data_IF_748322873785
#
_entry.id   IF_748322873785
#
_cell.length_a   1.000
_cell.length_b   1.000
_cell.length_c   1.000
_cell.angle_alpha   90.00
_cell.angle_beta   90.00
_cell.angle_gamma   90.00
#
_symmetry.space_group_name_H-M   'P 1'
#
loop_
_entity.id
_entity.type
_entity.pdbx_description
1 polymer ?
#
# COMPACT_ATOMS: atom_id res chain seq x y z
N UNK A 1 57.02 29.00 -44.46
CA UNK A 1 57.07 27.57 -44.25
C UNK A 1 55.50 27.45 -43.53
N UNK A 2 54.97 27.09 -43.64
CA UNK A 2 53.05 26.71 -43.16
C UNK A 2 53.25 25.93 -42.42
N UNK A 3 52.94 25.99 -41.27
CA UNK A 3 52.67 25.56 -39.94
C UNK A 3 51.18 24.89 -40.03
N UNK A 4 50.68 23.89 -39.99
CA UNK A 4 49.22 23.32 -39.97
C UNK A 4 49.25 22.75 -38.26
N UNK A 5 48.77 23.61 -37.53
CA UNK A 5 47.89 23.01 -36.14
C UNK A 5 46.96 21.88 -36.51
N UNK A 6 46.82 21.16 -35.89
CA UNK A 6 46.40 19.76 -35.83
C UNK A 6 45.06 20.71 -34.48
N UNK A 7 43.80 20.91 -34.57
CA UNK A 7 42.96 20.72 -33.41
C UNK A 7 42.33 19.23 -33.08
N UNK A 8 42.85 18.56 -32.26
CA UNK A 8 42.51 17.61 -31.75
C UNK A 8 41.09 17.97 -30.73
N UNK A 9 39.58 17.87 -31.25
CA UNK A 9 38.95 17.93 -30.85
C UNK A 9 38.29 16.65 -29.68
N UNK A 10 38.38 17.09 -28.63
CA UNK A 10 38.20 16.33 -27.47
C UNK A 10 36.57 15.93 -27.26
N UNK A 11 35.65 14.91 -28.03
CA UNK A 11 33.74 14.55 -27.82
C UNK A 11 34.25 14.47 -26.16
N UNK A 12 33.34 15.57 -25.44
CA UNK A 12 33.31 14.92 -24.44
C UNK A 12 31.51 14.30 -24.50
N UNK A 13 31.84 12.45 -23.89
CA UNK A 13 31.02 11.93 -24.00
C UNK A 13 29.83 12.42 -23.12
N UNK A 14 28.82 13.10 -22.69
CA UNK A 14 27.93 12.93 -21.75
C UNK A 14 27.34 11.95 -21.38
N UNK A 15 27.54 11.49 -20.39
CA UNK A 15 26.82 10.32 -19.33
C UNK A 15 25.57 10.96 -18.91
N UNK A 16 24.50 10.68 -19.75
CA UNK A 16 22.93 10.61 -19.67
C UNK A 16 22.54 9.88 -18.50
N UNK A 17 23.20 10.25 -17.07
CA UNK A 17 22.54 9.64 -15.83
C UNK A 17 21.30 10.07 -15.83
N UNK A 18 20.69 8.54 -15.95
CA UNK A 18 18.81 8.47 -15.63
C UNK A 18 18.47 8.21 -14.21
N UNK A 19 18.30 9.53 -13.82
CA UNK A 19 17.66 9.55 -12.81
C UNK A 19 16.82 8.62 -12.25
N UNK A 20 16.45 7.56 -12.10
CA UNK A 20 15.66 6.73 -11.46
C UNK A 20 14.22 7.47 -11.02
N UNK A 21 12.63 7.48 -11.46
CA UNK A 21 12.53 8.54 -10.58
C UNK A 21 11.87 8.17 -9.31
N UNK A 22 11.65 8.77 -8.28
CA UNK A 22 11.73 9.06 -6.84
C UNK A 22 10.78 7.45 -6.23
N UNK A 23 11.14 7.00 -5.21
CA UNK A 23 10.56 6.13 -4.69
C UNK A 23 9.11 6.57 -4.20
N UNK A 24 7.74 6.27 -4.48
CA UNK A 24 6.59 6.76 -3.78
C UNK A 24 6.96 7.63 -2.12
N UNK A 25 6.34 7.91 -1.28
CA UNK A 25 6.18 8.24 -0.23
C UNK A 25 5.19 7.05 0.87
N UNK A 26 4.58 6.74 0.05
CA UNK A 26 3.70 5.49 0.45
C UNK A 26 3.20 4.38 -0.93
N UNK A 27 3.28 3.00 -0.41
CA UNK A 27 2.78 2.34 -2.03
C UNK A 27 1.24 1.78 -1.75
N UNK A 28 0.73 2.27 -0.91
CA UNK A 28 -0.78 2.24 -0.69
C UNK A 28 -1.29 3.22 -0.34
N UNK A 29 -2.32 4.10 -0.77
CA UNK A 29 -3.38 5.20 -0.47
C UNK A 29 -4.79 4.52 -0.09
N UNK A 30 -5.50 5.19 0.78
CA UNK A 30 -6.78 4.49 1.21
C UNK A 30 -7.57 5.54 0.48
N UNK A 31 -8.38 4.47 -0.17
CA UNK A 31 -9.03 5.05 -1.61
C UNK A 31 -10.54 5.44 -1.03
N UNK A 32 -11.62 5.15 -0.16
CA UNK A 32 -12.41 5.71 1.05
C UNK A 32 -11.94 6.70 1.84
N UNK A 33 -12.53 7.64 2.00
CA UNK A 33 -12.52 8.65 3.08
C UNK A 33 -13.71 8.86 3.80
N UNK A 34 -14.94 8.16 3.35
CA UNK A 34 -15.81 8.59 4.62
C UNK A 34 -16.87 7.30 3.80
N UNK A 35 -17.89 7.15 4.64
CA UNK A 35 -18.88 5.78 5.03
C UNK A 35 -20.06 6.03 5.26
N UNK A 36 -21.58 5.88 4.69
CA UNK A 36 -22.58 5.92 5.69
C UNK A 36 -22.81 4.55 6.49
N UNK A 37 -23.34 4.25 7.24
CA UNK A 37 -23.96 2.99 8.38
C UNK A 37 -25.11 3.27 8.88
N UNK A 38 -25.68 2.35 8.96
CA UNK A 38 -27.35 2.06 9.84
C UNK A 38 -26.62 2.76 11.72
N UNK A 39 -27.11 3.65 11.66
CA UNK A 39 -26.39 4.09 13.45
C UNK A 39 -27.70 2.74 14.23
N UNK A 40 -26.60 2.73 15.37
CA UNK A 40 -27.34 2.16 16.46
C UNK A 40 -27.48 0.00 15.78
N UNK A 41 -27.17 0.04 15.10
CA UNK A 41 -27.00 -1.41 14.40
C UNK A 41 -25.45 -1.91 13.95
N UNK A 42 -25.71 -3.27 13.87
CA UNK A 42 -23.95 -4.22 13.76
C UNK A 42 -24.23 -3.76 11.66
N UNK A 43 -23.22 -3.61 11.46
CA UNK A 43 -23.02 -3.33 10.03
C UNK A 43 -21.04 -3.24 9.69
N UNK A 44 -20.95 -3.46 8.18
CA UNK A 44 -19.62 -3.43 7.81
C UNK A 44 -19.22 -2.34 7.11
N UNK A 45 -17.74 -1.99 7.96
CA UNK A 45 -17.19 -0.68 6.92
C UNK A 45 -16.42 -1.52 6.21
N UNK A 46 -16.04 -1.18 5.53
CA UNK A 46 -15.19 -1.24 3.70
C UNK A 46 -13.94 -0.36 3.79
N UNK A 47 -13.05 -0.60 4.27
CA UNK A 47 -11.72 0.29 4.29
C UNK A 47 -11.25 -0.02 2.53
N UNK A 48 -11.03 0.57 1.83
CA UNK A 48 -10.63 0.37 0.16
C UNK A 48 -9.25 1.32 0.10
N UNK A 49 -8.49 0.00 0.17
CA UNK A 49 -7.02 0.33 -0.74
C UNK A 49 -6.47 0.41 -1.92
N UNK A 50 -5.43 1.06 -2.23
CA UNK A 50 -5.22 1.03 -3.86
C UNK A 50 -3.91 0.09 -3.43
N UNK A 51 -2.84 -0.27 -4.07
CA UNK A 51 -2.09 -0.26 -4.41
C UNK A 51 -1.22 0.37 -5.53
N UNK A 52 -0.32 1.11 -5.62
CA UNK A 52 0.40 1.87 -6.25
C UNK A 52 1.07 1.08 -7.67
N UNK A 53 0.92 1.66 -9.18
CA UNK A 53 1.03 0.67 -10.09
C UNK A 53 2.65 -0.04 -10.33
N UNK A 54 2.91 -0.88 -10.24
CA UNK A 54 3.82 -1.58 -10.46
C UNK A 54 4.66 -2.12 -9.24
N UNK A 55 3.55 -2.19 -8.09
CA UNK A 55 3.68 -2.30 -6.63
C UNK A 55 2.98 -3.73 -6.60
N UNK A 56 3.76 -4.76 -5.24
CA UNK A 56 2.30 -5.48 -4.88
C UNK A 56 2.88 -5.31 -2.71
N UNK A 57 2.01 -6.20 -2.42
CA UNK A 57 2.33 -5.95 -1.07
C UNK A 57 2.02 -7.38 -0.27
N UNK A 58 2.44 -7.67 0.54
CA UNK A 58 2.14 -9.12 1.01
C UNK A 58 0.84 -8.69 1.66
N UNK A 59 0.08 -10.24 1.69
CA UNK A 59 -1.03 -10.40 1.96
C UNK A 59 -1.00 -10.19 3.80
N UNK A 60 -2.43 -10.40 4.37
CA UNK A 60 -2.74 -10.57 5.38
C UNK A 60 -1.89 -11.82 6.04
N UNK A 61 -1.92 -13.13 5.15
CA UNK A 61 -1.49 -13.90 5.43
C UNK A 61 -0.43 -14.44 4.13
N UNK A 62 0.80 -14.07 4.62
CA UNK A 62 1.91 -14.62 3.48
C UNK A 62 2.55 -15.69 3.37
N UNK A 63 2.81 -16.55 2.63
CA UNK A 63 3.57 -17.97 3.07
C UNK A 63 4.74 -17.91 3.73
N UNK A 64 5.46 -16.99 3.89
CA UNK A 64 6.62 -17.22 4.87
C UNK A 64 6.60 -16.69 5.83
N UNK A 65 7.20 -16.79 6.66
CA UNK A 65 7.25 -16.26 8.24
C UNK A 65 8.46 -14.94 8.32
N UNK A 66 9.36 -14.86 7.59
CA UNK A 66 10.01 -14.02 7.60
C UNK A 66 9.30 -12.57 6.54
N UNK A 67 8.12 -12.88 5.91
CA UNK A 67 7.82 -11.75 4.99
C UNK A 67 7.16 -10.90 6.35
N UNK A 68 6.32 -9.36 6.04
CA UNK A 68 5.40 -8.82 6.94
C UNK A 68 4.25 -9.22 6.11
N UNK A 69 3.24 -9.15 6.75
CA UNK A 69 1.63 -9.14 6.96
C UNK A 69 1.35 -8.06 6.65
N UNK A 70 0.64 -7.98 5.95
CA UNK A 70 -0.64 -6.45 5.82
C UNK A 70 -1.34 -6.82 7.12
N UNK A 71 -1.68 -5.73 7.97
CA UNK A 71 -2.02 -5.58 9.15
C UNK A 71 -2.85 -4.22 9.63
N UNK A 72 -4.25 -4.48 9.49
CA UNK A 72 -4.87 -3.19 10.11
C UNK A 72 -5.19 -2.69 11.37
N UNK A 73 -4.79 -1.90 12.05
CA UNK A 73 -4.78 -1.97 13.94
C UNK A 73 -5.46 -0.72 13.63
N UNK A 74 -6.95 -0.54 14.49
CA UNK A 74 -7.68 0.50 14.36
C UNK A 74 -7.75 1.17 15.86
N UNK A 75 -7.98 2.29 16.18
CA UNK A 75 -7.87 2.78 17.26
C UNK A 75 -9.37 2.89 18.22
N UNK A 76 -9.23 2.86 19.72
CA UNK A 76 -10.89 2.92 20.14
C UNK A 76 -11.51 4.86 19.58
N UNK A 77 -12.55 4.55 19.25
CA UNK A 77 -12.93 5.88 18.93
C UNK A 77 -14.52 5.92 19.64
N UNK A 78 -14.67 7.01 20.46
CA UNK A 78 -15.91 7.95 20.89
C UNK A 78 -17.22 7.14 19.96
N UNK A 79 -18.42 6.63 20.15
CA UNK A 79 -19.51 6.38 19.25
C UNK A 79 -19.80 5.34 18.07
N UNK A 80 -17.68 4.80 18.15
CA UNK A 80 -17.81 3.39 17.36
C UNK A 80 -17.02 2.02 18.20
N UNK A 81 -17.97 1.10 17.59
CA UNK A 81 -17.35 -0.23 18.18
C UNK A 81 -16.90 -0.77 17.11
N UNK A 82 -16.08 -1.31 16.74
CA UNK A 82 -15.24 -1.80 15.71
C UNK A 82 -14.34 -3.43 16.28
N UNK A 83 -15.38 -4.34 15.60
CA UNK A 83 -14.39 -5.84 15.54
C UNK A 83 -13.55 -6.28 15.19
N UNK A 84 -12.89 -7.33 14.82
CA UNK A 84 -11.49 -7.58 14.25
C UNK A 84 -11.99 -7.69 12.75
N UNK A 85 -10.94 -6.79 11.57
CA UNK A 85 -10.80 -6.72 10.27
C UNK A 85 -10.61 -8.08 9.87
N UNK A 86 -11.64 -8.03 8.43
CA UNK A 86 -11.87 -9.37 7.43
C UNK A 86 -10.17 -8.87 6.51
N UNK A 87 -10.15 -9.76 6.39
CA UNK A 87 -8.95 -9.56 4.97
C UNK A 87 -9.76 -10.36 3.80
N UNK A 88 -9.17 -9.46 2.45
CA UNK A 88 -9.68 -10.64 1.64
C UNK A 88 -8.56 -11.60 1.64
N UNK A 89 -8.71 -12.66 0.56
CA UNK A 89 -7.82 -14.05 -0.21
C UNK A 89 -6.95 -12.67 -0.70
N UNK A 90 -5.46 -13.03 -0.65
CA UNK A 90 -4.47 -12.74 -1.69
C UNK A 90 -4.56 -13.46 -2.48
N UNK A 91 -3.31 -13.07 -3.67
CA UNK A 91 -3.40 -13.40 -4.69
C UNK A 91 -2.19 -14.33 -5.22
N UNK A 92 -1.54 -15.52 -5.85
CA UNK A 92 -0.26 -15.55 -5.95
C UNK A 92 0.59 -14.86 -6.85
N UNK A 93 1.68 -14.55 -6.18
CA UNK A 93 2.68 -13.83 -7.12
C UNK A 93 4.27 -14.63 -7.25
N UNK A 94 4.89 -14.66 -8.13
CA UNK A 94 6.52 -15.18 -8.23
C UNK A 94 7.31 -14.32 -8.83
N UNK A 95 8.39 -14.24 -8.61
CA UNK A 95 9.28 -13.32 -8.96
C UNK A 95 10.03 -14.37 -10.10
N UNK A 96 9.68 -13.48 -11.43
CA UNK A 96 10.49 -14.22 -12.69
C UNK A 96 11.96 -14.74 -12.55
N UNK A 97 12.62 -14.04 -11.15
CA UNK A 97 14.38 -14.65 -11.10
C UNK A 97 14.64 -15.45 -9.84
N UNK A 98 13.12 -16.13 -9.35
CA UNK A 98 12.48 -16.97 -8.11
C UNK A 98 10.97 -17.49 -8.21
N UNK A 99 10.74 -18.11 -9.91
CA UNK A 99 9.74 -18.88 -10.12
C UNK A 99 8.99 -19.72 -8.90
N UNK A 100 10.13 -20.56 -8.32
CA UNK A 100 9.75 -21.92 -7.26
C UNK A 100 9.00 -21.15 -6.18
N UNK A 101 9.49 -19.63 -5.77
CA UNK A 101 9.19 -19.12 -4.46
C UNK A 101 7.55 -18.53 -5.06
N UNK A 102 6.74 -18.62 -3.90
CA UNK A 102 5.65 -18.41 -4.65
C UNK A 102 4.77 -17.81 -3.10
N UNK A 103 4.68 -15.88 -3.43
CA UNK A 103 3.96 -15.26 -2.09
C UNK A 103 2.48 -15.51 -2.37
N UNK A 104 2.14 -14.74 -1.26
CA UNK A 104 0.52 -14.16 -1.28
C UNK A 104 0.11 -12.72 -1.09
N UNK A 105 0.13 -12.12 -1.76
CA UNK A 105 0.05 -10.50 -2.36
C UNK A 105 -1.55 -10.44 -2.60
N UNK A 106 -1.49 -8.73 -2.68
CA UNK A 106 -2.32 -8.08 -2.97
C UNK A 106 -1.78 -6.61 -4.03
N UNK A 107 -2.21 -7.11 -5.22
CA UNK A 107 -2.01 -5.63 -6.24
C UNK A 107 -3.04 -4.86 -6.21
N UNK A 108 -3.30 -4.08 -7.28
CA UNK A 108 -4.62 -3.13 -7.66
C UNK A 108 -5.34 -2.50 -5.79
N UNK A 109 -6.43 -2.75 -6.21
CA UNK A 109 -7.26 -3.04 -5.19
C UNK A 109 -7.95 -4.18 -4.26
N UNK A 110 -7.48 -3.73 -2.88
CA UNK A 110 -8.41 -4.68 -1.66
C UNK A 110 -8.79 -3.82 -1.29
N UNK A 111 -9.78 -4.77 -0.59
CA UNK A 111 -10.86 -3.97 0.68
C UNK A 111 -10.94 -5.00 1.82
N UNK A 112 -10.65 -4.27 3.18
CA UNK A 112 -10.66 -4.77 4.49
C UNK A 112 -11.88 -4.66 5.27
N UNK A 113 -12.77 -5.14 5.34
CA UNK A 113 -13.75 -5.04 5.92
C UNK A 113 -13.56 -5.49 7.82
N UNK A 114 -14.92 -4.24 8.22
CA UNK A 114 -14.30 -4.55 9.70
C UNK A 114 -15.76 -4.50 10.15
N UNK A 115 -16.41 -5.22 11.05
CA UNK A 115 -17.86 -4.97 11.66
C UNK A 115 -17.51 -3.51 12.82
N UNK A 116 -19.02 -3.32 12.69
CA UNK A 116 -18.77 -2.24 13.12
C UNK A 116 -20.36 -1.96 13.63
N UNK A 117 -20.46 -1.17 15.02
CA UNK A 117 -21.10 -0.40 15.38
C UNK A 117 -21.21 0.71 15.99
N UNK A 118 -22.03 1.63 15.05
CA UNK A 118 -22.17 3.35 15.16
C UNK A 118 -22.87 3.90 15.48
N UNK A 119 -22.77 4.67 16.54
CA UNK A 119 -24.02 5.82 17.12
C UNK A 119 -24.59 6.91 16.29
N UNK A 120 -25.67 7.06 15.98
CA UNK A 120 -26.06 8.52 15.38
C UNK A 120 -24.78 9.40 15.30
N UNK A 121 -24.65 10.24 13.71
CA UNK A 121 -24.07 11.22 14.05
C UNK A 121 -22.93 10.80 13.11
N UNK A 122 -21.79 12.03 12.90
CA UNK A 122 -20.41 11.59 12.70
C UNK A 122 -19.49 11.35 13.47
N UNK A 123 -18.80 10.40 13.11
CA UNK A 123 -17.84 9.91 13.67
C UNK A 123 -16.46 9.85 12.82
N UNK A 124 -15.19 9.65 13.46
CA UNK A 124 -13.75 9.45 12.95
C UNK A 124 -13.30 7.86 13.30
N UNK A 125 -13.16 7.11 12.53
CA UNK A 125 -12.52 6.07 12.47
C UNK A 125 -10.96 6.22 12.30
N UNK A 126 -9.90 6.08 13.24
CA UNK A 126 -8.50 6.04 13.13
C UNK A 126 -7.85 4.39 13.13
N UNK A 127 -6.43 4.43 12.55
CA UNK A 127 -5.66 3.50 12.70
C UNK A 127 -4.61 3.29 11.83
N UNK A 128 -3.94 2.42 12.00
CA UNK A 128 -2.73 2.13 11.40
C UNK A 128 -2.90 0.99 10.11
N UNK A 129 -2.30 0.92 9.03
CA UNK A 129 -1.85 0.11 7.68
C UNK A 129 -0.43 -0.19 8.04
N UNK A 130 -0.28 -1.69 8.55
CA UNK A 130 1.65 -1.94 8.58
C UNK A 130 1.18 -2.62 7.25
N UNK A 131 2.14 -2.74 6.15
CA UNK A 131 2.69 -3.53 5.12
C UNK A 131 4.33 -3.35 4.60
N UNK A 132 4.51 -4.48 4.03
CA UNK A 132 5.79 -4.66 3.26
C UNK A 132 5.49 -4.49 1.72
N UNK A 133 5.67 -3.72 0.71
CA UNK A 133 5.73 -3.51 -0.21
C UNK A 133 7.00 -4.07 -1.19
N UNK A 134 6.68 -4.90 -2.34
CA UNK A 134 7.61 -5.23 -3.29
C UNK A 134 7.32 -4.74 -4.69
N UNK A 135 8.38 -4.46 -5.80
CA UNK A 135 7.86 -4.55 -7.30
C UNK A 135 8.99 -5.91 -7.58
N UNK A 136 9.27 -6.04 -8.81
CA UNK A 136 8.59 -6.66 -9.64
C UNK A 136 11.08 -7.45 -9.45
N UNK A 137 11.44 -6.53 -8.47
CA UNK A 137 13.29 -6.95 -8.44
C UNK A 137 13.54 -6.84 -7.09
N UNK A 138 12.21 -6.45 -6.07
CA UNK A 138 12.89 -6.62 -4.80
C UNK A 138 12.04 -6.11 -3.49
N UNK A 139 11.96 -6.26 -2.30
CA UNK A 139 11.17 -6.18 -1.09
C UNK A 139 11.49 -4.77 -0.56
N UNK A 140 10.72 -3.71 -0.42
CA UNK A 140 11.15 -2.23 0.28
C UNK A 140 11.47 -2.77 1.99
N UNK A 141 11.29 -2.35 2.61
CA UNK A 141 11.33 -2.16 4.50
C UNK A 141 9.69 -1.79 4.82
N UNK A 142 9.31 -2.27 5.87
CA UNK A 142 7.77 -2.21 5.99
C UNK A 142 7.45 -0.58 6.17
N UNK A 143 6.40 -0.42 5.80
CA UNK A 143 5.82 0.88 6.16
C UNK A 143 4.49 0.66 7.25
N UNK A 144 4.13 2.13 7.43
CA UNK A 144 2.62 2.39 7.95
C UNK A 144 2.09 3.28 7.44
N UNK A 145 0.61 2.93 6.79
CA UNK A 145 0.00 4.18 6.31
C UNK A 145 -0.59 4.83 7.69
N UNK A 146 -0.80 5.71 8.05
CA UNK A 146 -2.16 6.49 8.36
C UNK A 146 -3.47 5.98 7.71
N UNK A 147 -4.16 5.31 8.35
CA UNK A 147 -5.95 5.08 7.96
C UNK A 147 -7.00 6.38 8.70
N UNK A 148 -7.94 7.35 8.21
CA UNK A 148 -8.83 7.98 8.80
C UNK A 148 -10.04 7.68 7.83
N UNK A 149 -10.95 7.48 8.31
CA UNK A 149 -12.28 7.46 8.05
C UNK A 149 -13.30 8.07 8.54
N UNK A 150 -13.90 9.05 8.27
CA UNK A 150 -15.43 9.76 8.47
C UNK A 150 -16.54 8.56 8.46
N UNK A 151 -17.29 8.41 9.43
CA UNK A 151 -18.46 6.90 9.22
C UNK A 151 -19.70 8.03 9.88
N UNK A 152 -20.44 8.05 9.23
CA UNK A 152 -21.82 8.20 9.54
C UNK A 152 -22.75 7.06 9.95
N UNK A 153 -23.03 7.45 10.98
CA UNK A 153 -24.42 6.50 11.65
C UNK A 153 -25.50 7.62 11.20
N UNK A 154 -26.76 6.97 9.72
CA UNK A 154 -27.42 7.19 9.59
C UNK A 154 -29.04 6.35 10.07
#
# INVERSE_FOLDING_TARGET
>A
VIGRALLLGAALLQMNVMNAPPKPKSYIVLASDQITVPANKKATAELRFQVVDGFHVNSHTPKSELLIPTNLKLNVADGIKAGTPEYPKGTEYAFSFEPGEKLDVYTGSFTVKVPVEVSAGEHTLEGTLKYQACDHAACYPPKTLAVKLVVFGK
#
